data_IF_080243451695
#
_entry.id   IF_080243451695
#
_cell.length_a   1.000
_cell.length_b   1.000
_cell.length_c   1.000
_cell.angle_alpha   90.00
_cell.angle_beta   90.00
_cell.angle_gamma   90.00
#
_symmetry.space_group_name_H-M   'P 1'
#
loop_
_entity.id
_entity.type
_entity.pdbx_description
1 polymer ?
#
# COMPACT_ATOMS: atom_id res chain seq x y z
N UNK A 1 46.23 -27.86 -49.67
CA UNK A 1 45.72 -27.08 -49.28
C UNK A 1 44.11 -27.38 -48.97
N UNK A 2 43.89 -27.41 -47.46
CA UNK A 2 42.14 -28.16 -47.10
C UNK A 2 41.79 -26.74 -46.61
N UNK A 3 40.28 -26.25 -46.88
CA UNK A 3 39.69 -25.02 -46.48
C UNK A 3 38.64 -25.39 -45.49
N UNK A 4 39.09 -24.91 -44.15
CA UNK A 4 38.37 -25.14 -43.20
C UNK A 4 37.23 -24.18 -43.22
N UNK A 5 35.90 -24.78 -42.90
CA UNK A 5 34.99 -23.80 -43.44
C UNK A 5 34.22 -24.03 -41.50
N UNK A 6 33.98 -22.49 -40.80
CA UNK A 6 33.22 -22.59 -40.00
C UNK A 6 32.00 -22.15 -40.05
N UNK A 7 31.01 -23.51 -39.70
CA UNK A 7 29.76 -23.04 -39.63
C UNK A 7 29.45 -22.54 -37.91
N UNK A 8 29.12 -20.93 -38.43
CA UNK A 8 28.71 -19.65 -37.13
C UNK A 8 27.13 -20.66 -37.21
N UNK A 9 27.18 -21.61 -35.84
CA UNK A 9 25.53 -21.37 -35.25
C UNK A 9 25.43 -20.17 -34.49
N UNK A 10 24.27 -19.54 -35.02
CA UNK A 10 23.53 -17.89 -34.55
C UNK A 10 22.76 -18.53 -33.62
N UNK A 11 22.92 -18.58 -32.24
CA UNK A 11 21.86 -19.00 -31.44
C UNK A 11 20.86 -17.76 -31.14
N UNK A 12 19.98 -17.84 -31.90
CA UNK A 12 18.27 -17.28 -31.41
C UNK A 12 18.12 -17.05 -30.50
N UNK A 13 18.52 -16.37 -29.38
CA UNK A 13 17.28 -16.28 -27.69
C UNK A 13 16.22 -15.87 -28.39
N UNK A 14 15.24 -16.47 -28.32
CA UNK A 14 13.90 -15.89 -28.61
C UNK A 14 13.62 -15.80 -27.20
N UNK A 15 13.46 -14.74 -26.64
CA UNK A 15 12.99 -14.05 -25.41
C UNK A 15 11.58 -14.14 -25.52
N UNK A 16 10.94 -15.15 -25.45
CA UNK A 16 9.53 -15.29 -24.98
C UNK A 16 8.82 -14.70 -23.69
N UNK A 17 7.69 -13.45 -24.31
CA UNK A 17 7.32 -12.55 -23.51
C UNK A 17 5.99 -13.64 -22.53
N UNK A 18 6.82 -14.03 -21.41
CA UNK A 18 6.12 -14.71 -20.81
C UNK A 18 4.29 -14.37 -20.31
N UNK A 19 3.44 -14.93 -20.73
CA UNK A 19 1.92 -14.04 -20.37
C UNK A 19 1.97 -14.36 -18.90
N UNK A 20 1.50 -12.80 -18.26
CA UNK A 20 1.22 -13.05 -16.94
C UNK A 20 -0.15 -14.33 -17.07
N UNK A 21 0.68 -14.77 -15.61
CA UNK A 21 -0.27 -15.69 -15.00
C UNK A 21 -1.54 -15.66 -13.89
N UNK A 22 -2.45 -16.03 -13.88
CA UNK A 22 -3.51 -15.78 -13.22
C UNK A 22 -3.72 -17.06 -12.13
N UNK A 23 -3.27 -16.73 -10.68
CA UNK A 23 -3.40 -17.46 -9.36
C UNK A 23 -4.57 -17.46 -9.26
N UNK A 24 -5.97 -18.11 -9.00
CA UNK A 24 -6.75 -17.89 -8.02
C UNK A 24 -6.62 -18.77 -6.67
N UNK A 25 -7.01 -18.09 -5.54
CA UNK A 25 -7.22 -18.20 -4.02
C UNK A 25 -8.24 -18.50 -3.31
N UNK A 26 -8.99 -19.61 -3.48
CA UNK A 26 -10.29 -19.63 -2.35
C UNK A 26 -10.09 -19.66 -0.95
N UNK A 27 -11.43 -19.55 -0.33
CA UNK A 27 -11.59 -19.62 1.22
C UNK A 27 -10.65 -20.78 1.57
N UNK A 28 -10.03 -21.20 2.58
CA UNK A 28 -9.32 -22.14 2.88
C UNK A 28 -7.96 -22.19 2.60
N UNK A 29 -7.53 -21.79 1.24
CA UNK A 29 -6.44 -21.62 0.64
C UNK A 29 -5.35 -20.51 1.10
N UNK A 30 -4.59 -20.63 1.47
CA UNK A 30 -2.89 -19.60 2.00
C UNK A 30 -2.91 -18.68 0.34
N UNK A 31 -3.09 -17.28 0.77
CA UNK A 31 -2.75 -16.42 -0.07
C UNK A 31 -1.56 -16.36 0.14
N UNK A 32 -0.59 -16.50 0.92
CA UNK A 32 0.62 -15.91 1.12
C UNK A 32 1.45 -17.39 -0.03
N UNK A 33 1.02 -18.24 -0.01
CA UNK A 33 1.36 -19.75 -0.31
C UNK A 33 1.17 -19.59 -2.25
N UNK A 34 0.14 -18.57 -3.21
CA UNK A 34 -0.30 -18.44 -4.34
C UNK A 34 0.87 -16.93 -4.54
N UNK A 35 1.29 -16.31 -3.87
CA UNK A 35 1.83 -15.40 -3.99
C UNK A 35 3.68 -16.01 -3.66
N UNK A 36 4.58 -17.17 -3.29
CA UNK A 36 5.41 -17.71 -3.39
C UNK A 36 5.55 -17.98 -4.73
N UNK A 37 4.52 -18.68 -5.48
CA UNK A 37 4.40 -19.49 -6.05
C UNK A 37 4.29 -18.18 -7.66
N UNK A 38 3.83 -17.52 -7.24
CA UNK A 38 3.65 -16.04 -8.21
C UNK A 38 4.85 -15.72 -9.36
N UNK A 39 5.06 -15.32 -10.12
CA UNK A 39 6.18 -14.85 -11.18
C UNK A 39 5.95 -13.36 -11.10
N UNK A 40 7.20 -12.65 -11.82
CA UNK A 40 6.71 -11.31 -11.55
C UNK A 40 5.40 -10.81 -13.23
N UNK A 41 4.88 -10.22 -12.50
CA UNK A 41 4.63 -9.85 -13.56
C UNK A 41 2.37 -10.50 -13.51
N UNK A 42 2.71 -11.78 -12.36
CA UNK A 42 1.64 -12.38 -12.60
C UNK A 42 -0.12 -11.39 -11.64
N UNK A 43 -1.30 -11.91 -11.64
CA UNK A 43 -1.86 -11.91 -11.06
C UNK A 43 -2.84 -12.78 -10.10
N UNK A 44 -2.53 -11.97 -8.83
CA UNK A 44 -2.87 -13.26 -7.67
C UNK A 44 -4.65 -12.60 -7.26
N UNK A 45 -5.63 -13.82 -7.51
CA UNK A 45 -6.63 -13.24 -7.38
C UNK A 45 -7.44 -14.19 -6.20
N UNK A 46 -8.16 -13.10 -5.32
CA UNK A 46 -8.30 -13.37 -4.12
C UNK A 46 -10.02 -13.91 -3.95
N UNK A 47 -10.67 -14.90 -3.77
CA UNK A 47 -12.02 -14.96 -4.04
C UNK A 47 -12.72 -14.28 -2.45
N UNK A 48 -13.85 -13.96 -2.57
CA UNK A 48 -14.35 -13.87 -1.80
C UNK A 48 -14.53 -14.61 -0.43
N UNK A 49 -14.09 -14.19 0.96
CA UNK A 49 -13.80 -15.11 1.79
C UNK A 49 -12.96 -14.21 2.91
N UNK A 50 -12.53 -14.41 4.50
CA UNK A 50 -12.02 -14.46 5.26
C UNK A 50 -10.55 -15.15 5.23
N UNK A 51 -9.60 -14.65 5.23
CA UNK A 51 -8.10 -14.91 5.26
C UNK A 51 -7.25 -14.40 6.78
N UNK A 52 -6.75 -15.68 7.35
CA UNK A 52 -6.00 -14.77 8.60
C UNK A 52 -4.79 -15.06 8.24
N UNK A 53 -3.80 -13.91 7.40
CA UNK A 53 -2.59 -14.11 7.00
C UNK A 53 -1.87 -12.83 7.06
N UNK A 54 -0.70 -12.69 7.86
CA UNK A 54 -0.02 -11.77 7.60
C UNK A 54 1.33 -11.91 6.07
N UNK A 55 1.18 -11.26 5.08
CA UNK A 55 1.56 -11.06 3.77
C UNK A 55 2.84 -10.29 3.27
N UNK A 56 3.91 -10.90 2.99
CA UNK A 56 4.49 -10.48 2.14
C UNK A 56 4.32 -10.57 0.56
N UNK A 57 4.70 -9.49 0.21
CA UNK A 57 4.99 -9.23 -1.56
C UNK A 57 5.84 -8.62 -1.38
N UNK A 58 6.65 -9.92 -2.06
CA UNK A 58 8.33 -9.36 -2.30
C UNK A 58 8.70 -9.21 -3.63
N UNK A 59 7.64 -9.71 -5.03
CA UNK A 59 7.64 -9.68 -6.49
C UNK A 59 6.64 -8.38 -7.30
N UNK A 60 6.97 -7.97 -7.98
CA UNK A 60 6.17 -6.86 -8.56
C UNK A 60 5.02 -7.69 -9.39
N UNK A 61 3.92 -7.57 -8.86
CA UNK A 61 2.69 -8.61 -9.46
C UNK A 61 1.65 -7.77 -8.93
N UNK A 62 0.51 -7.60 -9.18
CA UNK A 62 -0.95 -7.67 -8.76
C UNK A 62 -1.63 -8.46 -7.71
N UNK A 63 -1.81 -8.02 -6.50
CA UNK A 63 -3.29 -8.92 -5.69
C UNK A 63 -4.39 -8.25 -5.75
N UNK A 64 -5.47 -8.79 -5.94
CA UNK A 64 -6.31 -8.30 -6.84
C UNK A 64 -8.16 -9.10 -5.98
N UNK A 65 -8.52 -8.44 -4.93
CA UNK A 65 -9.77 -9.03 -4.44
C UNK A 65 -10.93 -9.07 -5.15
N UNK A 66 -11.68 -10.13 -5.42
CA UNK A 66 -12.61 -10.34 -6.22
C UNK A 66 -13.94 -10.22 -5.03
N UNK A 67 -14.79 -9.63 -5.05
CA UNK A 67 -16.02 -9.34 -4.14
C UNK A 67 -15.61 -8.91 -2.68
N UNK A 68 -14.68 -8.55 -2.65
CA UNK A 68 -14.35 -7.72 -1.43
C UNK A 68 -13.63 -8.75 -0.32
N UNK A 69 -12.87 -9.83 -0.66
CA UNK A 69 -12.12 -10.52 0.45
C UNK A 69 -11.39 -9.83 1.38
N UNK A 70 -11.43 -10.39 2.56
CA UNK A 70 -11.40 -9.57 4.15
C UNK A 70 -9.83 -10.74 4.53
N UNK A 71 -8.85 -9.97 4.14
CA UNK A 71 -7.33 -10.23 4.88
C UNK A 71 -7.18 -9.40 6.36
N UNK A 72 -6.91 -10.60 7.31
CA UNK A 72 -7.14 -10.17 8.66
C UNK A 72 -5.21 -10.56 9.08
N UNK A 73 -4.87 -9.28 9.45
CA UNK A 73 -3.50 -9.55 10.62
C UNK A 73 -3.55 -10.57 11.83
N UNK A 74 -4.79 -10.90 12.25
CA UNK A 74 -4.92 -11.57 13.28
C UNK A 74 -4.40 -10.10 14.82
N UNK A 75 -4.26 -9.46 14.44
CA UNK A 75 -3.87 -8.11 15.58
C UNK A 75 -2.35 -8.89 16.15
N UNK A 76 -1.79 -8.90 14.92
CA UNK A 76 -0.35 -9.13 15.12
C UNK A 76 0.75 -8.27 13.50
N UNK A 77 1.72 -7.66 14.37
CA UNK A 77 2.56 -6.80 12.67
C UNK A 77 1.92 -6.49 11.74
N UNK A 78 2.47 -6.50 10.51
CA UNK A 78 1.02 -5.54 9.71
C UNK A 78 0.72 -6.86 8.90
N UNK A 79 -0.51 -6.22 8.53
CA UNK A 79 -1.30 -7.29 7.72
C UNK A 79 -0.62 -7.51 6.39
N UNK A 80 -0.02 -6.79 5.80
CA UNK A 80 0.50 -6.67 4.23
C UNK A 80 1.88 -5.79 4.27
N UNK A 81 2.82 -6.60 4.22
CA UNK A 81 4.01 -5.94 3.51
C UNK A 81 4.93 -5.91 2.23
N UNK A 82 4.65 -5.12 1.81
CA UNK A 82 5.52 -4.94 0.29
C UNK A 82 6.49 -4.37 0.51
N UNK A 83 7.84 -5.14 -0.41
CA UNK A 83 8.74 -4.65 -0.49
C UNK A 83 9.77 -4.79 -1.67
N UNK A 84 8.64 -5.15 -2.80
CA UNK A 84 9.11 -5.29 -4.04
C UNK A 84 8.62 -3.76 -4.66
N UNK A 85 9.03 -3.35 -6.29
CA UNK A 85 8.42 -2.13 -6.99
C UNK A 85 7.40 -2.85 -7.59
N UNK A 86 6.25 -2.03 -8.44
CA UNK A 86 5.32 -2.22 -9.08
C UNK A 86 4.38 -3.01 -8.51
N UNK A 87 4.10 -2.84 -6.95
CA UNK A 87 3.18 -4.05 -6.92
C UNK A 87 1.92 -3.18 -6.53
N UNK A 88 0.63 -3.76 -7.15
CA UNK A 88 -0.42 -3.32 -7.06
C UNK A 88 -1.31 -4.14 -6.40
N UNK A 89 -2.40 -3.48 -5.05
CA UNK A 89 -3.09 -4.38 -4.39
C UNK A 89 -4.48 -3.02 -4.55
N UNK A 90 -5.39 -4.22 -5.08
CA UNK A 90 -7.13 -3.50 -5.37
C UNK A 90 -7.96 -4.22 -4.62
N UNK A 91 -9.05 -3.63 -4.17
CA UNK A 91 -10.44 -4.35 -4.05
C UNK A 91 -10.56 -5.36 -2.94
N UNK A 92 -9.57 -5.02 -2.25
CA UNK A 92 -9.12 -5.88 -0.33
C UNK A 92 -9.56 -5.29 0.74
N UNK A 93 -10.88 -5.88 1.33
CA UNK A 93 -10.68 -5.55 3.27
C UNK A 93 -9.46 -5.76 3.80
N UNK A 94 -8.58 -4.93 4.25
CA UNK A 94 -6.97 -4.99 4.72
C UNK A 94 -7.45 -4.69 6.07
N UNK A 95 -7.47 -5.85 7.41
CA UNK A 95 -8.03 -5.49 8.89
C UNK A 95 -7.02 -6.01 10.10
N UNK A 96 -7.26 -5.95 10.93
CA UNK A 96 -7.02 -6.28 12.59
C UNK A 96 -5.00 -6.23 12.30
N UNK A 97 -4.61 -5.04 11.64
CA UNK A 97 -3.31 -5.24 11.89
C UNK A 97 -2.62 -5.08 13.31
N UNK A 98 -1.05 -5.32 14.08
CA UNK A 98 -0.97 -5.42 15.22
C UNK A 98 -0.52 -3.98 15.97
N UNK A 99 -0.43 -3.57 17.25
CA UNK A 99 -1.29 -2.73 17.71
C UNK A 99 -0.22 -1.78 18.53
N UNK A 100 1.45 -2.14 18.19
CA UNK A 100 2.69 -1.68 18.43
C UNK A 100 2.90 -0.30 17.74
N UNK A 101 2.42 0.73 18.29
CA UNK A 101 2.99 2.03 17.68
C UNK A 101 4.36 2.33 17.55
N UNK A 102 4.98 1.72 18.20
CA UNK A 102 6.92 1.67 18.33
C UNK A 102 7.61 0.77 17.20
N UNK A 103 6.36 -0.29 16.66
CA UNK A 103 6.95 -0.85 15.44
C UNK A 103 6.19 -0.56 14.26
N UNK A 104 5.74 0.31 14.54
CA UNK A 104 4.20 1.23 13.67
C UNK A 104 3.48 0.03 12.36
N UNK A 105 2.96 -1.52 13.32
CA UNK A 105 1.95 -1.86 12.81
C UNK A 105 0.59 -1.17 11.93
N UNK A 106 0.90 -1.70 10.62
CA UNK A 106 -0.03 -1.28 9.59
C UNK A 106 -0.60 -2.23 8.65
N UNK A 107 -2.37 -1.95 8.56
CA UNK A 107 -2.65 -2.51 7.13
C UNK A 107 -1.70 -2.74 6.19
N UNK A 108 -0.98 -2.15 5.77
CA UNK A 108 -0.43 -1.96 4.90
C UNK A 108 1.10 -1.14 4.35
N UNK A 109 2.13 -1.73 4.76
CA UNK A 109 3.32 -1.43 5.22
C UNK A 109 4.05 -1.31 3.52
N UNK A 110 4.29 -0.28 3.10
CA UNK A 110 5.16 -0.08 1.81
C UNK A 110 6.62 0.09 2.15
N UNK A 111 7.34 -0.92 1.98
CA UNK A 111 8.70 -0.77 2.81
C UNK A 111 9.71 0.36 1.56
N UNK A 112 10.93 0.70 2.10
CA UNK A 112 12.16 1.07 1.55
C UNK A 112 12.57 0.67 0.07
N UNK A 113 12.19 0.85 -0.78
CA UNK A 113 12.81 0.45 -2.34
C UNK A 113 11.37 -0.11 -3.23
N UNK A 114 10.12 0.05 -2.26
CA UNK A 114 8.97 -0.71 -3.04
C UNK A 114 8.18 0.59 -3.75
N UNK A 115 9.05 0.56 -4.75
CA UNK A 115 8.55 2.23 -5.56
C UNK A 115 7.51 1.84 -6.49
N UNK A 116 6.98 3.04 -6.60
CA UNK A 116 5.51 2.65 -7.64
C UNK A 116 4.12 1.69 -7.18
N UNK A 117 4.38 1.53 -6.30
CA UNK A 117 3.27 0.82 -5.80
C UNK A 117 1.90 1.53 -5.69
N UNK A 118 0.69 0.57 -5.68
CA UNK A 118 -0.48 1.55 -5.94
C UNK A 118 -1.15 0.31 -5.19
N UNK A 119 -2.18 1.15 -4.38
CA UNK A 119 -3.11 0.96 -3.15
C UNK A 119 -4.08 1.53 -3.73
N UNK A 120 -5.78 0.65 -4.37
CA UNK A 120 -6.70 1.12 -4.74
C UNK A 120 -8.12 0.38 -4.65
N UNK A 121 -8.95 0.90 -4.15
CA UNK A 121 -10.50 0.31 -3.98
C UNK A 121 -10.04 -0.67 -2.85
N UNK A 122 -9.09 -0.25 -1.55
CA UNK A 122 -9.30 -1.31 -0.25
C UNK A 122 -10.28 -0.49 0.88
N UNK A 123 -10.24 -1.24 1.52
CA UNK A 123 -10.84 -1.35 2.80
C UNK A 123 -9.75 -1.17 3.72
N UNK A 124 -9.24 -0.60 4.43
CA UNK A 124 -8.08 -0.31 5.32
C UNK A 124 -8.56 -0.32 7.04
N UNK A 125 -9.96 -0.79 7.27
CA UNK A 125 -10.52 -0.23 8.67
C UNK A 125 -10.04 -0.97 9.64
N UNK A 126 -9.94 -0.95 10.63
CA UNK A 126 -9.64 -1.25 12.08
C UNK A 126 -8.16 -2.03 12.51
N UNK A 127 -6.98 -0.99 10.96
CA UNK A 127 -6.20 -1.14 11.54
C UNK A 127 -5.45 -0.14 12.48
N UNK A 128 -4.04 -0.22 12.87
CA UNK A 128 -3.29 0.81 14.12
C UNK A 128 -3.03 1.39 13.30
N UNK A 129 -2.08 1.90 12.39
CA UNK A 129 -1.67 2.08 11.23
C UNK A 129 -2.36 2.32 9.59
N UNK A 130 -3.20 2.77 9.31
CA UNK A 130 -3.84 2.16 7.62
C UNK A 130 -2.58 1.64 6.67
N UNK A 131 -1.69 3.05 6.47
CA UNK A 131 -0.67 2.49 5.61
C UNK A 131 0.67 3.30 6.06
N UNK A 132 1.47 2.88 5.76
CA UNK A 132 2.68 3.53 6.32
C UNK A 132 3.85 3.23 4.99
N UNK A 133 4.05 4.19 4.51
CA UNK A 133 4.94 4.25 3.38
C UNK A 133 6.93 5.01 3.61
N UNK A 134 7.53 4.04 3.88
CA UNK A 134 9.11 4.40 4.08
C UNK A 134 9.81 4.65 2.47
N UNK A 135 10.37 5.63 2.44
CA UNK A 135 11.63 5.34 0.87
C UNK A 135 10.84 5.20 -0.29
N UNK A 136 9.72 5.05 -0.60
CA UNK A 136 9.29 4.30 -1.80
C UNK A 136 8.80 5.70 -2.18
N UNK A 137 9.14 5.70 -3.66
CA UNK A 137 8.77 6.88 -4.19
C UNK A 137 7.46 6.51 -5.68
N UNK A 138 6.95 7.23 -5.71
CA UNK A 138 5.94 7.30 -7.16
C UNK A 138 4.98 6.74 -6.81
N UNK A 139 4.04 6.07 -5.30
CA UNK A 139 3.72 5.64 -4.74
C UNK A 139 2.22 6.24 -5.29
N UNK A 140 0.86 5.40 -5.59
CA UNK A 140 -0.16 5.85 -5.77
C UNK A 140 -1.24 5.24 -4.48
N UNK A 141 -1.81 6.07 -4.11
CA UNK A 141 -2.89 5.83 -2.96
C UNK A 141 -3.83 6.19 -3.22
N UNK A 142 -5.20 5.61 -4.02
CA UNK A 142 -6.65 5.93 -4.28
C UNK A 142 -7.64 5.39 -4.07
N UNK A 143 -8.55 6.02 -3.75
CA UNK A 143 -10.12 5.87 -3.85
C UNK A 143 -10.21 4.42 -2.24
N UNK A 144 -9.39 4.78 -1.47
CA UNK A 144 -9.57 3.95 -0.30
C UNK A 144 -10.57 4.36 0.81
N UNK A 145 -11.07 3.90 1.86
CA UNK A 145 -11.52 4.02 2.78
C UNK A 145 -10.71 3.37 3.97
N UNK A 146 -10.40 4.10 4.43
CA UNK A 146 -9.79 3.86 5.79
C UNK A 146 -10.02 4.59 7.03
N UNK A 147 -10.50 3.52 8.12
CA UNK A 147 -10.67 4.22 9.06
C UNK A 147 -10.34 3.25 10.53
N UNK A 148 -10.01 4.10 11.38
CA UNK A 148 -8.96 3.82 12.31
C UNK A 148 -9.48 2.94 13.69
N UNK A 149 -9.36 2.32 14.53
CA UNK A 149 -9.57 1.63 15.80
C UNK A 149 -10.50 2.87 16.84
N UNK A 150 -11.99 2.67 16.16
CA UNK A 150 -13.07 3.74 17.14
C UNK A 150 -12.87 3.48 18.42
N UNK A 151 -12.77 2.28 19.25
CA UNK A 151 -12.67 1.85 20.38
C UNK A 151 -11.21 2.43 20.96
N UNK A 152 -10.41 2.77 20.21
CA UNK A 152 -8.85 3.37 20.93
C UNK A 152 -8.92 5.33 21.13
N UNK A 153 -8.51 5.87 22.33
CA UNK A 153 -8.34 7.53 22.37
C UNK A 153 -7.57 7.58 21.28
N UNK A 154 -7.66 8.67 20.75
CA UNK A 154 -6.97 9.11 19.51
C UNK A 154 -5.53 9.17 19.82
N UNK A 155 -4.42 9.45 21.27
CA UNK A 155 -3.56 8.95 21.48
C UNK A 155 -2.58 7.86 21.08
N UNK A 156 -3.63 6.48 20.76
CA UNK A 156 -3.53 5.39 20.90
C UNK A 156 -3.28 4.63 19.72
N UNK A 157 -4.24 5.64 18.82
CA UNK A 157 -4.00 5.42 17.29
C UNK A 157 -3.03 6.02 16.55
N UNK A 158 -2.78 5.24 15.50
CA UNK A 158 -1.72 5.25 14.49
C UNK A 158 -2.23 6.50 13.49
N UNK A 159 -2.07 7.12 12.17
CA UNK A 159 -2.36 7.82 11.47
C UNK A 159 -2.95 6.95 10.18
N UNK A 160 -3.94 7.54 9.28
CA UNK A 160 -4.72 7.33 8.39
C UNK A 160 -3.48 6.72 7.16
N UNK A 161 -2.94 8.14 6.44
CA UNK A 161 -1.82 7.17 5.66
C UNK A 161 -0.12 8.19 6.58
N UNK A 162 0.45 7.38 6.02
CA UNK A 162 1.74 7.72 7.06
C UNK A 162 2.84 8.15 5.59
N UNK A 163 3.48 9.48 5.24
CA UNK A 163 4.71 9.18 3.83
C UNK A 163 6.06 9.87 4.92
N UNK A 164 7.31 8.71 4.93
CA UNK A 164 8.21 9.26 5.53
C UNK A 164 9.40 9.28 4.15
N UNK A 165 10.46 10.40 3.81
CA UNK A 165 11.45 10.25 3.08
C UNK A 165 11.02 9.88 1.06
N UNK A 166 9.68 10.03 1.01
CA UNK A 166 9.32 9.70 -0.36
C UNK A 166 9.45 10.98 -1.30
N UNK A 167 9.18 10.84 -2.64
CA UNK A 167 8.79 11.44 -4.02
C UNK A 167 7.68 11.34 -4.73
N UNK A 168 7.17 12.07 -5.17
CA UNK A 168 6.39 11.70 -6.41
C UNK A 168 4.77 10.95 -5.91
N UNK A 169 4.82 11.12 -4.51
CA UNK A 169 3.71 10.33 -4.04
C UNK A 169 1.94 11.10 -4.73
N UNK A 170 0.97 10.08 -5.05
CA UNK A 170 -0.38 10.76 -5.42
C UNK A 170 -1.29 10.05 -4.55
N UNK A 171 -1.53 10.59 -3.80
CA UNK A 171 -2.78 10.32 -2.42
C UNK A 171 -4.11 11.24 -2.91
N UNK A 172 -4.92 9.80 -3.60
CA UNK A 172 -6.29 10.67 -3.81
C UNK A 172 -7.13 9.85 -3.48
N UNK A 173 -8.59 10.86 -3.62
CA UNK A 173 -9.81 10.11 -3.23
C UNK A 173 -10.18 8.93 -2.23
N UNK A 174 -9.25 10.05 -1.33
CA UNK A 174 -9.09 8.46 -0.31
C UNK A 174 -10.17 9.01 0.78
N UNK A 175 -10.92 8.36 1.88
CA UNK A 175 -12.24 8.75 3.41
C UNK A 175 -11.41 8.17 4.18
N UNK A 176 -10.53 9.04 4.42
CA UNK A 176 -9.54 8.74 6.10
C UNK A 176 -10.47 9.18 7.22
N UNK A 177 -10.68 8.84 8.58
CA UNK A 177 -11.16 8.73 9.71
C UNK A 177 -11.04 8.31 10.68
N UNK A 178 -11.53 8.59 12.01
CA UNK A 178 -10.89 8.26 13.62
C UNK A 178 -9.85 7.11 13.62
N UNK A 179 -8.90 8.05 12.80
CA UNK A 179 -7.51 7.95 13.20
C UNK A 179 -6.64 9.31 13.70
N UNK A 180 -5.39 8.74 14.50
CA UNK A 180 -4.69 9.78 15.28
C UNK A 180 -4.66 11.08 14.18
N UNK A 181 -3.58 11.46 12.83
CA UNK A 181 -3.92 12.14 12.09
C UNK A 181 -4.08 11.70 10.47
N UNK A 182 -5.06 12.05 9.73
CA UNK A 182 -5.76 11.28 8.46
C UNK A 182 -4.82 11.25 7.77
N UNK A 183 -3.58 12.36 7.43
CA UNK A 183 -2.41 12.30 6.71
C UNK A 183 -0.90 12.84 7.25
N UNK A 184 -0.46 12.14 7.53
CA UNK A 184 0.86 12.58 7.86
C UNK A 184 2.08 12.37 6.78
N UNK A 185 2.58 13.62 6.84
CA UNK A 185 3.89 13.62 5.40
C UNK A 185 5.07 14.41 6.66
N UNK A 186 6.19 13.28 6.17
CA UNK A 186 7.93 14.16 6.50
C UNK A 186 8.66 13.83 5.73
N UNK A 187 9.51 14.79 5.35
CA UNK A 187 10.62 14.35 4.85
C UNK A 187 9.70 14.22 3.18
N UNK A 188 8.93 14.15 2.39
CA UNK A 188 8.07 14.39 1.54
C UNK A 188 7.75 15.18 0.08
N UNK A 189 8.66 15.09 -0.69
CA UNK A 189 8.35 15.81 -1.79
C UNK A 189 7.57 16.13 -3.29
N UNK A 190 7.53 16.84 -3.52
CA UNK A 190 6.83 16.66 -5.32
C UNK A 190 5.46 15.86 -5.38
N UNK A 191 4.75 15.76 -4.13
CA UNK A 191 3.65 14.56 -3.84
C UNK A 191 2.28 15.68 -4.11
N UNK A 192 1.14 15.04 -4.60
CA UNK A 192 -0.30 14.94 -4.96
C UNK A 192 -0.92 14.85 -4.57
N UNK A 193 -1.91 15.53 -3.03
CA UNK A 193 -2.94 15.12 -2.68
C UNK A 193 -3.70 15.58 -2.84
N UNK A 194 -5.13 15.40 -3.41
CA UNK A 194 -6.36 15.72 -3.74
C UNK A 194 -7.55 14.98 -4.14
N UNK A 195 -8.94 16.04 -3.34
CA UNK A 195 -10.16 14.52 -3.69
C UNK A 195 -10.08 14.27 -2.36
N UNK A 196 -9.16 14.23 -0.98
CA UNK A 196 -9.34 13.06 0.01
C UNK A 196 -10.53 13.82 1.06
N UNK A 197 -11.11 13.02 1.09
CA UNK A 197 -12.08 13.60 2.33
C UNK A 197 -11.25 13.09 3.92
N UNK A 198 -10.76 14.51 4.69
CA UNK A 198 -10.21 13.83 6.10
C UNK A 198 -11.10 14.38 7.24
N UNK A 199 -11.53 13.07 8.14
CA UNK A 199 -12.96 13.81 9.07
C UNK A 199 -12.52 12.92 10.60
N UNK A 200 -12.78 13.41 11.61
CA UNK A 200 -12.81 12.56 13.06
C UNK A 200 -11.90 12.00 13.21
N UNK A 201 -10.75 13.18 13.14
CA UNK A 201 -9.28 12.99 13.90
C UNK A 201 -8.75 14.29 14.55
N UNK A 202 -7.48 13.82 15.14
CA UNK A 202 -6.92 14.64 15.77
C UNK A 202 -6.70 16.20 14.36
N UNK A 203 -5.98 15.48 13.39
CA UNK A 203 -5.81 16.72 12.21
C UNK A 203 -6.16 16.24 10.97
N UNK A 204 -6.54 16.73 10.33
CA UNK A 204 -6.69 16.71 8.88
C UNK A 204 -5.68 16.30 7.72
N UNK A 205 -4.47 17.23 8.63
CA UNK A 205 -2.93 16.76 8.34
C UNK A 205 -1.91 16.79 9.19
N UNK A 206 -1.33 16.76 9.10
CA UNK A 206 0.29 16.85 9.71
C UNK A 206 0.95 16.70 9.00
N UNK A 207 2.00 17.63 8.73
CA UNK A 207 3.28 18.40 7.85
C UNK A 207 4.07 18.91 7.90
N UNK A 208 5.23 17.73 7.98
CA UNK A 208 6.62 18.05 8.39
C UNK A 208 7.66 18.71 7.37
N UNK A 209 8.90 19.18 7.44
CA UNK A 209 9.83 18.95 6.46
C UNK A 209 9.73 18.40 5.19
N UNK A 210 8.76 18.89 4.31
CA UNK A 210 8.02 18.89 3.24
C UNK A 210 7.96 19.90 2.46
N UNK A 211 7.92 20.02 0.92
CA UNK A 211 8.09 20.77 -0.12
C UNK A 211 7.70 20.66 -1.23
N UNK A 212 7.06 21.39 -2.19
CA UNK A 212 6.43 21.58 -3.45
C UNK A 212 5.76 20.37 -3.53
N UNK A 213 4.90 20.38 -2.73
CA UNK A 213 3.30 19.30 -2.99
C UNK A 213 2.84 19.78 -3.42
N UNK A 214 1.72 19.54 -3.89
CA UNK A 214 0.41 19.97 -4.12
C UNK A 214 -0.85 19.43 -3.71
N UNK A 215 -1.61 20.36 -2.92
CA UNK A 215 -3.22 19.97 -2.08
C UNK A 215 -4.17 20.98 -2.67
N UNK A 216 -4.99 19.87 -3.19
CA UNK A 216 -6.48 20.51 -3.96
C UNK A 216 -7.29 19.57 -3.90
N UNK A 217 -8.63 20.69 -4.07
CA UNK A 217 -9.93 19.94 -3.71
C UNK A 217 -9.92 18.70 -2.63
N UNK A 218 -9.26 18.79 -1.65
CA UNK A 218 -9.42 18.05 -0.19
C UNK A 218 -10.52 18.67 0.90
N UNK A 219 -11.58 17.89 0.87
CA UNK A 219 -12.37 18.21 2.30
C UNK A 219 -11.80 17.58 3.92
N UNK A 220 -11.38 18.84 4.44
CA UNK A 220 -11.37 18.53 6.06
C UNK A 220 -12.18 19.20 7.18
N UNK A 221 -12.65 18.25 7.74
CA UNK A 221 -13.87 18.76 8.49
C UNK A 221 -14.11 17.78 9.33
N UNK A 222 -14.34 18.02 11.13
CA UNK A 222 -14.66 17.82 12.30
C UNK A 222 -13.41 16.69 12.63
N UNK A 223 -12.41 17.46 12.34
CA UNK A 223 -10.90 17.49 13.06
C UNK A 223 -10.65 18.30 14.15
N UNK A 224 -10.24 17.52 15.11
CA UNK A 224 -9.56 19.17 16.49
C UNK A 224 -8.73 20.05 15.87
N UNK A 225 -8.00 19.92 14.62
CA UNK A 225 -7.38 20.70 14.04
C UNK A 225 -7.55 20.13 12.55
N UNK A 226 -7.70 21.40 11.61
CA UNK A 226 -7.57 21.48 10.24
C UNK A 226 -6.02 20.56 9.66
N UNK A 227 -5.21 22.01 9.57
CA UNK A 227 -3.59 20.98 9.27
C UNK A 227 -2.82 21.84 10.41
N UNK A 228 -1.61 20.82 10.74
CA UNK A 228 -0.63 21.26 11.55
C UNK A 228 0.85 21.36 10.45
N UNK A 229 1.13 22.15 10.31
CA UNK A 229 2.11 22.50 9.45
C UNK A 229 3.30 23.00 10.18
N UNK A 230 4.28 22.26 10.02
CA UNK A 230 5.93 22.35 10.89
C UNK A 230 6.99 22.65 9.66
N UNK A 231 8.10 23.85 9.90
CA UNK A 231 9.14 23.52 9.00
C UNK A 231 8.79 23.18 7.56
N UNK A 232 7.96 24.57 6.99
CA UNK A 232 7.65 24.70 5.71
C UNK A 232 8.09 25.39 4.20
#
# INVERSE_FOLDING_TARGET
MRKLWFVLVALLLTSGVALAATWRVQPGESIQAALDRAAPGDVVEVLRGRFRENLLVDKPLTLRGLDRPTISGGLSGDTINVTAEDVVLEGLIVTDSGDSLRDQNAGIYIRPGAHRAVVRDCDLSYNLFGLWIEKANDVRIESNLITGKRDYRSSQRGNGIQLYNTQGARILDNNISFVRDAIYVDVTHHAVFRGNRLHRSRYGTHYMNSYHNLWEDNDVFLNRGGLALMEV
#
